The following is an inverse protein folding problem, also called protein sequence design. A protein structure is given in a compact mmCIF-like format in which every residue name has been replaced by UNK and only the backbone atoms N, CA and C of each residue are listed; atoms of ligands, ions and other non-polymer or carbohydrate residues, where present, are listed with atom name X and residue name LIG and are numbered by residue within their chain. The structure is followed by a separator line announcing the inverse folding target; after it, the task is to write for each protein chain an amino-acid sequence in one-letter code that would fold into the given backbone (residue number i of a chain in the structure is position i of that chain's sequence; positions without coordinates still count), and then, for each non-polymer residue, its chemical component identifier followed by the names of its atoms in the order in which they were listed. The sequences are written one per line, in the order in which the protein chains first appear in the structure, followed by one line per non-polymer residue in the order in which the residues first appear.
data_IF_405986867503
#
_entry.id   IF_405986867503
#
_cell.length_a   1.000
_cell.length_b   1.000
_cell.length_c   1.000
_cell.angle_alpha   90.00
_cell.angle_beta   90.00
_cell.angle_gamma   90.00
#
_symmetry.space_group_name_H-M   'P 1'
#
loop_
_entity.id
_entity.type
_entity.pdbx_description
1 polymer ?
#
# COMPACT_ATOMS: atom_id res chain seq x y z
N UNK A 1 6.37 12.58 -11.50
CA UNK A 1 5.33 12.78 -10.43
C UNK A 1 5.54 11.83 -9.23
N UNK A 2 5.81 12.51 -8.45
CA UNK A 2 6.04 12.08 -7.01
C UNK A 2 5.20 10.78 -6.75
N UNK A 3 4.36 10.33 -7.33
CA UNK A 3 3.77 8.58 -7.42
C UNK A 3 4.67 8.01 -8.21
N UNK A 4 5.02 7.92 -8.84
CA UNK A 4 5.82 7.60 -10.00
C UNK A 4 7.44 6.39 -8.93
N UNK A 5 7.37 7.27 -8.15
CA UNK A 5 8.61 6.63 -7.20
C UNK A 5 8.18 5.80 -6.13
N UNK A 6 6.78 6.07 -5.83
CA UNK A 6 6.27 4.78 -5.59
C UNK A 6 6.04 3.23 -6.16
N UNK A 7 5.68 3.57 -7.60
CA UNK A 7 5.63 2.57 -8.60
C UNK A 7 7.14 1.79 -8.38
N UNK A 8 8.40 2.60 -8.51
CA UNK A 8 9.61 1.90 -8.50
C UNK A 8 10.17 1.17 -7.51
N UNK A 9 9.56 1.27 -6.71
CA UNK A 9 9.58 1.17 -4.94
C UNK A 9 9.23 -0.35 -5.25
N UNK A 10 7.65 -0.55 -5.45
CA UNK A 10 7.29 -1.97 -5.70
C UNK A 10 7.48 -2.87 -6.76
N UNK A 11 8.03 -1.94 -7.67
CA UNK A 11 8.92 -3.19 -8.97
C UNK A 11 10.20 -3.62 -8.58
N UNK A 12 10.88 -2.93 -7.60
CA UNK A 12 11.98 -3.40 -6.27
C UNK A 12 11.71 -4.42 -5.58
N UNK A 13 10.65 -3.95 -4.70
CA UNK A 13 9.90 -4.75 -3.54
C UNK A 13 9.37 -6.00 -4.58
N UNK A 14 8.42 -6.37 -5.80
CA UNK A 14 7.95 -7.75 -6.17
C UNK A 14 9.35 -8.33 -6.66
N UNK A 15 10.51 -7.93 -7.30
CA UNK A 15 11.63 -8.83 -7.57
C UNK A 15 12.21 -8.94 -6.47
N UNK A 16 12.84 -8.66 -5.38
CA UNK A 16 12.89 -9.25 -4.52
C UNK A 16 12.21 -10.24 -3.40
N UNK A 17 10.35 -10.00 -3.64
CA UNK A 17 9.64 -10.76 -3.04
C UNK A 17 9.86 -10.24 -1.74
N UNK A 18 9.43 -9.15 -1.67
CA UNK A 18 9.57 -8.31 -0.10
C UNK A 18 8.04 -7.90 0.02
N UNK A 19 7.39 -8.68 1.11
CA UNK A 19 5.99 -8.16 1.39
C UNK A 19 5.76 -6.73 1.58
N UNK A 20 4.87 -5.73 0.97
CA UNK A 20 4.07 -4.39 1.23
C UNK A 20 3.15 -4.00 1.10
N UNK A 21 2.78 -3.15 1.86
CA UNK A 21 1.54 -2.47 1.91
C UNK A 21 1.35 -0.98 2.10
N UNK A 22 1.29 -0.58 1.14
CA UNK A 22 1.05 0.89 0.58
C UNK A 22 -0.68 1.62 0.60
N UNK A 23 -0.97 2.57 1.46
CA UNK A 23 -1.79 3.20 1.26
C UNK A 23 -2.03 4.27 1.30
N UNK A 24 -2.52 4.72 -0.45
CA UNK A 24 -2.61 6.56 -0.88
C UNK A 24 -3.81 6.64 -0.67
N UNK A 25 -4.27 8.12 0.05
CA UNK A 25 -5.16 8.99 0.28
C UNK A 25 -5.64 9.91 -0.48
N UNK A 26 -7.07 9.65 -0.10
CA UNK A 26 -7.37 10.76 -1.33
C UNK A 26 -8.16 11.97 -0.92
N UNK A 27 -9.75 11.95 -0.70
CA UNK A 27 -10.23 12.96 0.44
C UNK A 27 -9.94 12.48 1.55
N UNK A 28 -10.31 11.44 2.24
CA UNK A 28 -9.95 11.18 3.70
C UNK A 28 -8.79 10.90 3.83
N UNK A 29 -8.40 11.73 5.08
CA UNK A 29 -6.91 11.59 5.53
C UNK A 29 -6.73 10.80 6.23
N UNK A 30 -7.54 9.86 7.11
CA UNK A 30 -6.72 8.92 7.55
C UNK A 30 -6.51 9.29 8.59
N UNK A 31 -6.34 9.91 9.53
CA UNK A 31 -5.45 10.40 11.05
C UNK A 31 -5.80 9.90 11.79
N UNK A 32 -6.68 9.33 12.08
CA UNK A 32 -6.45 8.10 13.38
C UNK A 32 -5.95 6.57 12.63
N UNK A 33 -5.54 6.50 11.61
CA UNK A 33 -5.02 5.50 11.25
C UNK A 33 -3.67 5.75 11.12
N UNK A 34 -3.02 6.80 10.88
CA UNK A 34 -1.57 7.38 10.74
C UNK A 34 -1.61 6.96 11.98
N UNK A 35 -2.18 7.87 13.54
CA UNK A 35 -1.78 7.96 14.72
C UNK A 35 -1.59 6.28 14.97
N UNK A 36 -2.31 5.70 14.64
CA UNK A 36 -1.58 3.65 15.00
C UNK A 36 0.23 3.70 14.80
N UNK A 37 0.46 4.26 13.96
CA UNK A 37 1.64 4.05 13.47
C UNK A 37 3.08 4.65 14.01
N UNK A 38 3.69 4.79 13.47
CA UNK A 38 4.88 5.43 13.60
C UNK A 38 5.07 6.91 12.70
N UNK A 39 4.85 7.84 13.23
CA UNK A 39 4.32 9.07 12.60
C UNK A 39 5.88 9.76 12.11
N UNK A 40 5.89 10.01 10.78
CA UNK A 40 7.11 10.85 10.48
C UNK A 40 7.02 11.46 8.94
N UNK A 41 7.22 12.40 8.69
CA UNK A 41 6.50 13.18 7.50
C UNK A 41 7.67 13.45 6.64
N UNK A 42 7.90 12.78 6.01
CA UNK A 42 9.08 12.60 4.52
C UNK A 42 8.41 12.91 3.07
N UNK A 43 9.39 13.32 2.19
CA UNK A 43 9.25 12.97 0.92
C UNK A 43 9.11 11.24 0.25
N UNK A 44 8.43 11.27 -0.86
CA UNK A 44 8.09 9.60 -1.35
C UNK A 44 9.54 9.72 -1.52
N UNK A 45 10.16 8.48 -1.53
CA UNK A 45 11.53 8.45 -2.19
C UNK A 45 11.83 6.25 -2.04
N UNK A 46 11.94 5.80 -3.35
CA UNK A 46 11.93 4.55 -3.93
C UNK A 46 12.63 3.86 -2.72
N UNK A 47 14.28 4.07 -2.48
CA UNK A 47 14.81 3.43 -1.38
C UNK A 47 14.36 3.44 -0.06
N UNK A 48 13.65 4.76 0.48
CA UNK A 48 13.22 5.01 1.90
C UNK A 48 12.27 3.88 1.67
N UNK A 49 11.20 3.83 1.10
CA UNK A 49 10.07 2.50 0.81
C UNK A 49 10.38 1.47 0.62
N UNK A 50 11.13 1.08 -0.04
CA UNK A 50 12.24 -0.40 0.48
C UNK A 50 13.01 -0.59 1.38
N UNK A 51 13.70 0.59 2.07
CA UNK A 51 14.11 -0.28 3.14
C UNK A 51 12.82 -0.34 4.36
N UNK A 52 11.80 0.23 4.29
CA UNK A 52 10.90 0.48 5.61
C UNK A 52 10.46 -1.23 5.38
N UNK A 53 10.21 -1.55 4.43
CA UNK A 53 9.44 -3.13 4.08
C UNK A 53 10.62 -4.11 4.17
N UNK A 54 12.06 -3.74 4.22
CA UNK A 54 12.99 -4.45 4.75
C UNK A 54 12.63 -5.45 6.04
N UNK A 55 12.69 -7.35 5.86
CA UNK A 55 12.40 -7.91 7.08
C UNK A 55 12.89 -7.68 7.77
N UNK A 56 14.03 -6.94 8.07
CA UNK A 56 14.69 -6.87 9.39
C UNK A 56 14.50 -5.30 10.00
N UNK A 57 13.23 -4.98 9.23
CA UNK A 57 13.51 -3.62 10.10
C UNK A 57 11.94 -3.53 10.97
N UNK A 58 11.81 -2.60 11.93
CA UNK A 58 10.34 -2.51 13.46
C UNK A 58 9.59 -2.08 11.88
N UNK A 59 9.92 -1.19 11.02
CA UNK A 59 8.95 -0.39 10.08
C UNK A 59 8.19 -1.46 9.45
N UNK A 60 8.51 -2.57 9.30
CA UNK A 60 7.89 -3.43 7.76
C UNK A 60 6.61 -4.32 7.94
N UNK A 61 6.30 -3.94 9.48
CA UNK A 61 4.96 -4.62 9.98
C UNK A 61 4.08 -3.64 9.60
N UNK A 62 2.74 -3.56 8.73
CA UNK A 62 2.00 -2.69 8.67
C UNK A 62 1.93 -2.05 7.41
N UNK A 63 1.49 -0.96 7.81
CA UNK A 63 0.71 -0.25 6.24
C UNK A 63 1.72 0.96 6.23
N UNK A 64 2.30 1.36 4.93
CA UNK A 64 2.84 3.07 4.60
C UNK A 64 1.71 3.44 4.20
N UNK A 65 1.45 5.06 4.85
CA UNK A 65 0.59 5.88 4.61
C UNK A 65 1.08 6.56 4.05
N UNK A 66 0.48 7.32 2.84
CA UNK A 66 0.99 8.48 1.29
C UNK A 66 -0.20 9.30 1.44
N UNK A 67 -0.35 10.71 1.59
CA UNK A 67 -0.83 11.70 1.62
C UNK A 67 -0.41 12.87 1.39
N UNK A 68 -1.37 13.69 0.42
CA UNK A 68 -0.51 14.93 0.06
C UNK A 68 1.46 14.61 -0.91
N UNK A 69 1.38 13.42 -1.27
CA UNK A 69 2.57 13.28 -2.20
C UNK A 69 3.73 13.13 -1.20
N UNK A 70 3.37 12.55 0.30
CA UNK A 70 4.25 12.78 0.84
C UNK A 70 4.12 11.32 1.82
N UNK A 71 5.17 10.67 2.21
CA UNK A 71 4.97 9.47 3.50
C UNK A 71 4.60 10.01 4.57
N UNK A 72 3.69 9.72 5.31
CA UNK A 72 2.88 10.41 6.47
C UNK A 72 3.43 9.35 7.92
N UNK A 73 3.51 8.05 7.27
CA UNK A 73 3.63 7.16 8.54
C UNK A 73 3.89 6.12 8.16
N UNK A 74 4.72 4.63 8.67
CA UNK A 74 4.55 3.52 9.00
C UNK A 74 4.45 2.42 10.00
N UNK A 75 4.18 1.68 9.45
CA UNK A 75 3.89 0.68 10.32
C UNK A 75 2.56 0.80 11.07
N UNK A 76 1.34 1.42 10.08
CA UNK A 76 -0.12 1.67 10.68
C UNK A 76 -0.22 0.21 10.77
N UNK A 77 -1.72 0.54 11.84
CA UNK A 77 -2.97 -0.96 11.40
C UNK A 77 -3.84 -0.37 10.93
N UNK A 78 -4.31 -1.28 10.00
CA UNK A 78 -5.43 -1.06 9.11
C UNK A 78 -6.44 -1.98 9.55
N UNK A 79 -8.18 -1.63 9.68
CA UNK A 79 -9.01 -2.38 9.82
C UNK A 79 -9.18 -3.83 8.79
N UNK A 80 -9.11 -4.70 9.32
CA UNK A 80 -9.03 -6.30 8.66
C UNK A 80 -10.66 -6.33 8.41
N UNK A 81 -10.42 -6.66 6.76
CA UNK A 81 -11.96 -7.16 6.20
C UNK A 81 -12.14 -8.49 7.09
N UNK A 82 -13.70 -7.92 6.97
CA UNK A 82 -14.40 -9.18 7.73
C UNK A 82 -15.54 -9.71 6.80
N UNK A 83 -15.02 -9.65 5.54
CA UNK A 83 -16.12 -9.96 4.21
C UNK A 83 -15.87 -11.79 4.07
N UNK A 84 -16.21 -12.67 4.18
CA UNK A 84 -16.46 -13.79 4.15
C UNK A 84 -16.17 -14.56 2.80
N UNK A 85 -16.38 -13.80 1.64
CA UNK A 85 -16.03 -13.92 0.13
C UNK A 85 -14.49 -13.51 -0.25
N UNK A 86 -13.80 -13.42 0.80
CA UNK A 86 -12.50 -13.63 0.88
C UNK A 86 -12.01 -14.86 0.67
N UNK A 87 -11.43 -15.18 -0.45
CA UNK A 87 -10.55 -16.57 -0.54
C UNK A 87 -9.39 -16.45 1.01
N UNK A 88 -9.36 -17.94 1.44
CA UNK A 88 -8.44 -18.12 2.49
C UNK A 88 -7.15 -18.33 1.95
N UNK A 89 -6.78 -17.93 0.70
CA UNK A 89 -5.30 -18.09 0.46
C UNK A 89 -4.57 -16.67 0.51
N UNK A 90 -5.52 -15.83 0.51
CA UNK A 90 -5.06 -14.04 0.81
C UNK A 90 -4.80 -14.09 2.16
N UNK A 91 -3.54 -13.50 2.79
CA UNK A 91 -2.63 -13.17 3.82
C UNK A 91 -3.50 -11.94 4.40
N UNK A 92 -2.84 -11.55 5.60
CA UNK A 92 -3.27 -10.72 6.17
C UNK A 92 -3.40 -8.81 5.68
N UNK A 93 -2.10 -9.17 5.00
CA UNK A 93 -2.12 -7.70 3.86
C UNK A 93 -2.63 -7.73 3.07
N UNK A 94 -3.31 -8.54 2.47
CA UNK A 94 -4.70 -8.63 1.67
C UNK A 94 -5.82 -7.83 1.92
N UNK A 95 -6.21 -8.89 3.25
CA UNK A 95 -7.08 -8.64 4.09
C UNK A 95 -7.31 -7.18 4.98
N UNK A 96 -6.31 -6.56 5.12
CA UNK A 96 -6.06 -5.22 5.90
C UNK A 96 -6.20 -4.04 4.22
N UNK A 97 -5.87 -4.21 3.24
CA UNK A 97 -5.76 -3.43 1.87
C UNK A 97 -7.71 -3.22 1.93
N UNK A 98 -8.02 -4.49 1.85
CA UNK A 98 -9.45 -4.58 1.17
C UNK A 98 -10.31 -3.99 2.40
N UNK A 99 -9.47 -3.99 4.14
CA UNK A 99 -10.50 -3.56 4.74
C UNK A 99 -10.87 -1.93 4.69
N UNK A 100 -9.65 -1.38 4.80
CA UNK A 100 -8.99 0.23 4.57
C UNK A 100 -9.95 0.84 3.57
N UNK A 101 -9.85 -0.02 2.10
CA UNK A 101 -11.41 0.77 1.04
C UNK A 101 -12.09 0.16 1.00
N UNK A 102 -12.66 -0.82 1.82
CA UNK A 102 -14.04 -0.89 2.50
C UNK A 102 -14.63 0.92 3.08
N UNK A 103 -13.83 1.27 4.04
CA UNK A 103 -14.17 2.29 5.08
C UNK A 103 -13.64 3.36 4.58
N UNK A 104 -13.16 3.95 3.55
CA UNK A 104 -12.54 5.14 2.76
C UNK A 104 -12.61 4.99 1.52
N UNK A 105 -11.97 6.13 0.67
CA UNK A 105 -11.95 6.52 -0.50
C UNK A 105 -10.15 5.90 -1.02
N UNK A 106 -9.53 5.24 0.05
CA UNK A 106 -8.16 5.19 -0.23
C UNK A 106 -7.65 4.63 -1.14
N UNK A 107 -6.60 4.13 -2.27
CA UNK A 107 -6.37 3.47 -2.58
C UNK A 107 -5.38 2.10 -2.25
N UNK A 108 -5.17 1.00 -1.88
CA UNK A 108 -4.03 0.49 -1.77
C UNK A 108 -3.11 -0.52 -2.01
N UNK A 109 -1.92 -0.51 -2.76
CA UNK A 109 -1.43 -1.17 -3.48
C UNK A 109 -0.54 -2.52 -2.32
N UNK A 110 -0.66 -3.44 -3.01
CA UNK A 110 -0.04 -4.71 -1.91
C UNK A 110 1.17 -5.50 -3.21
N UNK A 111 2.21 -5.68 -2.45
CA UNK A 111 2.94 -6.62 -2.84
C UNK A 111 3.01 -8.08 -2.05
N UNK A 112 3.15 -9.13 -2.77
CA UNK A 112 3.45 -10.34 -2.23
C UNK A 112 4.79 -10.80 -2.22
N UNK A 113 4.82 -11.12 -0.42
CA UNK A 113 6.32 -11.54 -0.53
C UNK A 113 6.26 -13.37 -0.82
N UNK A 114 4.92 -14.07 -1.42
CA UNK A 114 5.68 -15.32 -1.35
C UNK A 114 5.13 -14.95 -3.47
N UNK A 115 4.80 -14.78 -4.02
CA UNK A 115 4.70 -14.35 -5.72
C UNK A 115 5.11 -13.50 -5.91
N UNK A 116 5.59 -12.49 -4.94
CA UNK A 116 6.37 -11.17 -5.99
C UNK A 116 5.39 -10.40 -6.87
N UNK A 117 3.75 -10.71 -6.62
CA UNK A 117 2.64 -10.26 -7.80
C UNK A 117 2.15 -8.84 -7.01
N UNK A 118 1.78 -7.69 -7.80
CA UNK A 118 1.64 -6.41 -7.33
C UNK A 118 -0.19 -6.76 -6.99
N UNK A 119 -0.72 -5.75 -6.11
CA UNK A 119 -2.26 -6.04 -6.32
C UNK A 119 -2.49 -4.65 -5.84
N UNK A 120 -3.96 -4.08 -6.76
CA UNK A 120 -4.18 -2.89 -6.08
C UNK A 120 -6.04 -3.04 -5.78
N UNK A 121 -6.46 -2.71 -4.50
CA UNK A 121 -7.08 -2.13 -3.66
C UNK A 121 -8.24 -1.05 -3.87
N UNK A 122 -9.28 -1.36 -4.12
CA UNK A 122 -10.24 0.41 -4.35
C UNK A 122 -11.58 -0.32 -4.24
N UNK A 123 -12.44 0.40 -2.70
CA UNK A 123 -13.49 0.26 -2.94
C UNK A 123 -13.85 -1.21 -2.19
N UNK A 124 -12.94 -2.32 -1.48
CA UNK A 124 -12.73 -3.29 -1.64
C UNK A 124 -12.62 -4.22 -2.24
N UNK A 125 -12.81 -3.80 -3.42
CA UNK A 125 -12.09 -4.73 -5.05
C UNK A 125 -10.64 -5.31 -5.61
N UNK A 126 -10.29 -6.46 -5.67
CA UNK A 126 -8.63 -6.23 -5.53
C UNK A 126 -8.60 -7.12 -7.28
N UNK A 127 -7.65 -6.17 -7.67
CA UNK A 127 -6.89 -6.53 -8.61
C UNK A 127 -5.56 -7.13 -8.78
N UNK A 128 -5.60 -8.17 -8.72
CA UNK A 128 -4.35 -8.94 -8.70
C UNK A 128 -3.76 -9.15 -10.06
N UNK A 129 -2.21 -9.19 -9.94
CA UNK A 129 -1.14 -9.20 -10.98
C UNK A 129 -1.27 -8.34 -11.68
N UNK A 130 -1.20 -6.43 -11.41
CA UNK A 130 -0.76 -5.99 -12.26
C UNK A 130 0.74 -5.38 -12.86
N UNK A 131 0.97 -5.48 -13.87
CA UNK A 131 1.91 -4.47 -14.27
C UNK A 131 2.50 -4.06 -13.47
N UNK A 132 3.80 -3.46 -14.04
CA UNK A 132 4.44 -1.89 -13.55
C UNK A 132 3.77 -1.10 -14.12
N UNK A 133 3.62 -1.10 -15.47
CA UNK A 133 2.87 -0.12 -16.59
C UNK A 133 1.32 0.24 -16.32
N UNK A 134 0.64 -0.72 -15.82
CA UNK A 134 -0.72 -0.98 -15.16
C UNK A 134 -0.82 0.06 -14.20
N UNK A 135 0.03 -0.48 -13.13
CA UNK A 135 -0.15 0.58 -11.93
C UNK A 135 0.81 1.83 -12.29
N UNK A 136 1.21 2.24 -12.88
CA UNK A 136 1.06 3.44 -13.21
C UNK A 136 0.33 4.15 -13.55
N UNK A 137 -0.18 2.92 -14.37
CA UNK A 137 -1.45 3.94 -15.72
C UNK A 137 -2.48 3.85 -14.29
N UNK A 138 -3.04 3.26 -13.56
CA UNK A 138 -4.12 3.31 -12.57
C UNK A 138 -3.74 4.37 -11.77
N UNK A 139 -2.36 4.62 -11.18
CA UNK A 139 -2.86 5.68 -10.48
C UNK A 139 -2.48 6.85 -10.84
N UNK A 140 -2.30 6.92 -11.89
CA UNK A 140 -2.24 8.74 -12.69
C UNK A 140 -3.53 8.97 -13.18
N UNK A 141 -4.12 8.02 -13.67
CA UNK A 141 -5.83 8.17 -13.22
C UNK A 141 -6.44 8.61 -11.95
N UNK A 142 -6.44 7.72 -11.15
CA UNK A 142 -7.12 7.87 -9.62
C UNK A 142 -6.66 9.60 -9.47
N UNK A 143 -5.32 10.26 -9.48
CA UNK A 143 -4.55 11.04 -8.89
C UNK A 143 -4.37 12.07 -9.65
N UNK A 144 -4.48 11.93 -10.84
CA UNK A 144 -3.68 12.90 -11.78
C UNK A 144 -5.43 13.89 -12.64
N UNK A 145 -5.70 13.15 -12.51
CA UNK A 145 -7.79 13.36 -13.12
C UNK A 145 -8.22 14.44 -12.48
#
# INVERSE_FOLDING_TARGET
TTLFRSVLACNHLSQSYTGALIVICKANPLEQIIQTGDVFTSEINSQLLETIFFKNTPLHDGAVIIKDNKIQAARCILPVSKNNNIPASMGLRHRSAIGITEVSDAISVIVSEQTGKISVVKNGVVKHGVSIDELQTYLDKEFNS
#
